data_IF_587447604680
#
_entry.id   IF_587447604680
#
_cell.length_a   1.000
_cell.length_b   1.000
_cell.length_c   1.000
_cell.angle_alpha   90.00
_cell.angle_beta   90.00
_cell.angle_gamma   90.00
#
_symmetry.space_group_name_H-M   'P 1'
#
loop_
_entity.id
_entity.type
_entity.pdbx_description
1 polymer ?
#
# COMPACT_ATOMS: atom_id res chain seq x y z
N UNK A 1 5.65 -1.00 8.57
CA UNK A 1 6.08 -1.21 7.06
C UNK A 1 6.32 -2.93 6.99
N UNK A 2 5.97 -3.87 4.95
CA UNK A 2 6.21 -5.21 5.21
C UNK A 2 6.66 -4.63 3.65
N UNK A 3 7.89 -6.12 3.44
CA UNK A 3 9.15 -5.89 2.36
C UNK A 3 8.75 -7.70 2.15
N UNK A 4 7.91 -7.73 0.85
CA UNK A 4 7.62 -8.91 0.65
C UNK A 4 8.70 -9.07 -0.77
N UNK A 5 8.89 -10.81 -0.15
CA UNK A 5 9.89 -11.30 -1.43
C UNK A 5 11.63 -11.13 -0.92
N UNK A 6 12.22 -11.04 -1.64
CA UNK A 6 13.68 -10.48 -1.91
C UNK A 6 13.93 -9.80 -0.75
N UNK A 7 15.14 -9.67 0.22
CA UNK A 7 15.10 -9.45 1.47
C UNK A 7 15.84 -7.75 1.09
N UNK A 8 16.60 -7.45 0.34
CA UNK A 8 17.33 -6.83 -0.19
C UNK A 8 16.37 -5.57 -0.81
N UNK A 9 16.52 -4.42 -0.02
CA UNK A 9 15.86 -3.41 -0.63
C UNK A 9 16.95 -1.82 -0.35
N UNK A 10 16.71 -0.76 -1.51
CA UNK A 10 17.57 0.22 -1.02
C UNK A 10 17.40 0.85 0.29
N UNK A 11 18.28 0.88 1.07
CA UNK A 11 18.19 2.34 2.22
C UNK A 11 18.84 3.47 2.05
N UNK A 12 19.55 3.34 0.67
CA UNK A 12 19.73 4.76 0.85
C UNK A 12 18.60 6.33 0.37
N UNK A 13 17.49 5.78 0.09
CA UNK A 13 16.59 6.13 0.10
C UNK A 13 15.99 6.89 1.33
N UNK A 14 15.55 5.92 1.99
CA UNK A 14 15.23 5.72 3.35
C UNK A 14 15.66 7.01 4.51
N UNK A 15 16.33 7.58 3.97
CA UNK A 15 17.09 8.90 4.79
C UNK A 15 17.11 8.50 6.44
N UNK A 16 17.53 7.18 6.75
CA UNK A 16 17.52 6.44 7.96
C UNK A 16 15.92 6.39 8.46
N UNK A 17 14.94 6.66 8.25
CA UNK A 17 13.70 6.22 8.59
C UNK A 17 13.62 4.63 8.92
N UNK A 18 13.86 4.02 8.28
CA UNK A 18 14.73 2.45 8.44
C UNK A 18 15.07 2.28 10.19
N UNK A 19 15.35 2.91 11.06
CA UNK A 19 15.37 2.57 12.34
C UNK A 19 14.22 3.39 13.27
N UNK A 20 13.33 4.04 12.62
CA UNK A 20 12.29 4.45 13.40
C UNK A 20 10.88 4.01 13.30
N UNK A 21 10.87 2.72 12.27
CA UNK A 21 9.75 2.10 11.52
C UNK A 21 9.96 0.41 11.85
N UNK A 22 8.78 -0.17 11.97
CA UNK A 22 8.76 -1.10 12.37
C UNK A 22 8.53 -2.04 10.73
N UNK A 23 10.00 -2.63 10.22
CA UNK A 23 9.93 -3.75 8.83
C UNK A 23 9.81 -5.07 9.13
N UNK A 24 8.78 -5.40 8.87
CA UNK A 24 8.41 -6.66 8.70
C UNK A 24 8.82 -7.27 7.14
N UNK A 25 9.63 -8.94 6.94
CA UNK A 25 10.01 -9.28 6.05
C UNK A 25 8.90 -10.46 6.07
N UNK A 26 8.48 -10.64 4.55
CA UNK A 26 7.71 -11.67 3.85
C UNK A 26 8.33 -12.38 2.92
N UNK A 27 8.57 -13.85 2.83
CA UNK A 27 8.85 -14.55 1.92
C UNK A 27 8.70 -14.61 0.49
N UNK A 28 7.32 -14.53 0.80
CA UNK A 28 5.84 -14.32 -0.32
C UNK A 28 4.76 -13.47 -0.01
N UNK A 29 4.09 -13.26 -1.30
CA UNK A 29 2.58 -12.99 -0.74
C UNK A 29 1.55 -14.00 -0.08
N UNK A 30 1.71 -15.29 0.05
CA UNK A 30 1.28 -15.81 1.07
C UNK A 30 1.12 -15.83 2.22
N UNK A 31 2.76 -15.59 2.43
CA UNK A 31 3.17 -15.51 3.68
C UNK A 31 2.91 -13.75 4.23
N UNK A 32 2.57 -13.16 3.71
CA UNK A 32 2.21 -12.20 3.77
C UNK A 32 0.25 -11.84 4.10
N UNK A 33 -0.10 -12.68 3.53
CA UNK A 33 -1.81 -13.13 3.43
C UNK A 33 -2.05 -13.45 4.97
N UNK A 34 -1.00 -15.09 5.42
CA UNK A 34 -1.40 -15.56 6.41
C UNK A 34 -1.05 -14.67 7.63
N UNK A 35 -0.10 -13.68 7.93
CA UNK A 35 0.10 -12.80 8.33
C UNK A 35 -0.80 -11.82 8.83
N UNK A 36 -1.40 -11.23 7.87
CA UNK A 36 -2.87 -10.12 7.78
C UNK A 36 -3.99 -11.16 8.40
N UNK A 37 -3.69 -12.49 8.14
CA UNK A 37 -5.09 -13.16 8.39
C UNK A 37 -5.28 -13.53 9.75
N UNK A 38 -4.38 -13.94 10.38
CA UNK A 38 -3.91 -13.96 11.73
C UNK A 38 -4.51 -12.73 12.82
N UNK A 39 -4.30 -11.70 11.92
CA UNK A 39 -4.37 -10.17 12.64
C UNK A 39 -5.63 -9.32 12.34
N UNK A 40 -6.91 -10.21 11.57
CA UNK A 40 -7.88 -9.59 10.80
C UNK A 40 -7.45 -8.23 10.35
N UNK A 41 -6.85 -8.19 9.88
CA UNK A 41 -6.05 -7.10 8.25
C UNK A 41 -6.73 -7.22 6.70
N UNK A 42 -7.59 -6.16 6.61
CA UNK A 42 -7.71 -6.48 5.44
C UNK A 42 -6.87 -6.27 4.36
N UNK A 43 -6.02 -6.49 3.34
CA UNK A 43 -5.14 -6.25 2.39
C UNK A 43 -6.10 -5.36 1.19
N UNK A 44 -5.46 -4.44 0.70
CA UNK A 44 -5.85 -2.85 -0.30
C UNK A 44 -5.38 -2.83 -1.11
N UNK A 45 -5.38 -3.23 -2.64
CA UNK A 45 -4.05 -3.18 -3.74
C UNK A 45 -4.23 -1.39 -4.19
N UNK A 46 -3.13 -0.80 -3.91
CA UNK A 46 -3.09 0.48 -4.92
C UNK A 46 -2.04 0.11 -6.14
N UNK A 47 -2.96 0.26 -7.34
CA UNK A 47 -2.41 0.26 -8.69
C UNK A 47 -3.58 0.49 -9.86
N UNK A 48 -3.12 1.14 -10.55
CA UNK A 48 -3.93 1.55 -11.72
C UNK A 48 -4.06 0.87 -13.05
N UNK A 49 -4.59 -1.09 -12.31
CA UNK A 49 -4.84 -1.92 -13.46
C UNK A 49 -6.58 -1.94 -13.49
N UNK A 50 -6.58 -2.74 -14.83
CA UNK A 50 -8.49 -2.89 -14.99
C UNK A 50 -9.20 -3.17 -13.69
N UNK A 51 -10.36 -2.38 -13.38
CA UNK A 51 -11.26 -3.05 -12.39
C UNK A 51 -10.99 -2.69 -11.09
N UNK A 52 -9.77 -1.56 -11.33
CA UNK A 52 -9.24 -0.57 -10.09
C UNK A 52 -10.37 0.71 -9.66
N UNK A 53 -10.61 0.79 -9.06
CA UNK A 53 -12.16 2.08 -8.32
C UNK A 53 -11.05 3.24 -7.68
N UNK A 54 -11.28 4.13 -8.24
CA UNK A 54 -10.64 5.81 -7.43
C UNK A 54 -10.67 5.31 -5.99
N UNK A 55 -9.34 5.48 -5.11
CA UNK A 55 -9.13 6.31 -3.93
C UNK A 55 -10.02 6.92 -2.84
N UNK A 56 -10.27 7.97 -4.14
CA UNK A 56 -10.97 9.18 -2.97
C UNK A 56 -12.79 9.09 -3.43
N UNK A 57 -13.09 7.73 -4.04
CA UNK A 57 -14.42 7.02 -3.85
C UNK A 57 -14.69 6.21 -3.03
N UNK A 58 -13.79 5.56 -1.99
CA UNK A 58 -13.98 4.60 -1.62
C UNK A 58 -13.53 5.03 0.28
N UNK A 59 -14.18 4.49 1.43
CA UNK A 59 -13.35 4.38 2.73
C UNK A 59 -12.87 3.30 2.59
N UNK A 60 -11.57 3.59 3.31
CA UNK A 60 -10.50 2.65 3.11
C UNK A 60 -10.86 1.92 4.99
N UNK A 61 -10.42 0.41 4.51
CA UNK A 61 -11.03 -0.45 6.02
C UNK A 61 -9.99 0.52 6.97
N UNK A 62 -10.60 0.55 8.38
CA UNK A 62 -9.55 0.89 9.36
C UNK A 62 -8.43 0.07 9.65
N UNK A 63 -8.66 -1.39 9.50
CA UNK A 63 -7.79 -2.15 10.06
C UNK A 63 -7.60 -2.74 8.54
N UNK A 64 -6.47 -1.91 7.72
CA UNK A 64 -5.86 -2.71 6.63
C UNK A 64 -4.35 -2.54 6.52
N UNK A 65 -4.19 -3.37 5.15
CA UNK A 65 -2.55 -3.31 4.82
C UNK A 65 -2.86 -2.95 3.24
N UNK A 66 -2.22 -1.70 3.24
CA UNK A 66 -2.36 -1.63 1.91
C UNK A 66 -0.90 -1.46 1.22
N UNK A 67 -0.93 -2.67 -0.35
CA UNK A 67 -0.20 -3.17 -0.39
C UNK A 67 -0.19 -2.31 -2.04
N UNK A 68 1.43 -1.82 -2.47
CA UNK A 68 1.88 -1.42 -3.58
C UNK A 68 2.57 -2.86 -4.35
N UNK A 69 2.59 -2.67 -5.59
CA UNK A 69 3.11 -3.06 -6.47
C UNK A 69 4.85 -2.82 -6.97
N UNK A 70 5.48 -3.34 -7.82
CA UNK A 70 6.75 -3.00 -8.21
C UNK A 70 6.44 -1.69 -9.34
N UNK A 71 7.71 -0.81 -9.43
CA UNK A 71 7.67 0.06 -10.49
C UNK A 71 7.35 -0.51 -11.66
N UNK A 72 6.22 0.27 -12.66
CA UNK A 72 6.51 -0.68 -13.95
C UNK A 72 5.23 -1.63 -14.05
N UNK A 73 5.82 -2.70 -13.91
CA UNK A 73 4.34 -4.17 -13.58
C UNK A 73 3.20 -3.59 -12.90
N UNK A 74 3.12 -2.58 -11.93
CA UNK A 74 2.73 -2.72 -10.93
C UNK A 74 2.00 -4.16 -9.57
N UNK A 75 1.15 -4.46 -9.10
CA UNK A 75 0.74 -5.59 -8.53
C UNK A 75 1.16 -6.62 -9.15
N UNK A 76 1.63 -7.65 -8.97
CA UNK A 76 1.65 -9.31 -9.08
C UNK A 76 0.62 -10.05 -9.55
N UNK A 77 0.31 -10.90 -10.08
CA UNK A 77 -1.19 -11.45 -10.34
C UNK A 77 -1.99 -12.30 -8.89
N UNK A 78 -0.47 -12.60 -8.40
CA UNK A 78 -0.60 -13.37 -6.84
C UNK A 78 -1.15 -11.98 -5.54
N UNK A 79 -0.24 -11.16 -5.79
CA UNK A 79 -1.00 -10.13 -4.87
C UNK A 79 -2.34 -9.19 -5.35
N UNK A 80 -2.73 -9.24 -7.10
CA UNK A 80 -3.70 -8.84 -7.22
C UNK A 80 -5.04 -9.73 -6.69
N UNK A 81 -4.93 -11.27 -6.09
CA UNK A 81 -5.34 -12.27 -6.03
C UNK A 81 -5.89 -12.25 -4.67
N UNK A 82 -5.02 -11.65 -4.13
CA UNK A 82 -4.82 -11.51 -2.26
C UNK A 82 -5.45 -10.62 -1.79
N UNK A 83 -5.57 -9.54 -2.79
CA UNK A 83 -5.98 -8.19 -1.91
C UNK A 83 -7.77 -8.25 -2.01
N UNK A 84 -8.78 -7.85 -1.56
CA UNK A 84 -10.15 -7.79 -1.41
C UNK A 84 -10.66 -6.61 -2.37
N UNK A 85 -10.11 -5.88 -2.67
CA UNK A 85 -9.82 -4.79 -4.13
C UNK A 85 -9.06 -4.31 -3.90
N UNK A 86 -8.73 -3.32 -5.78
CA UNK A 86 -7.59 -2.38 -5.79
C UNK A 86 -8.40 -1.16 -6.16
N UNK A 87 -7.70 -0.13 -5.68
CA UNK A 87 -8.01 0.83 -5.80
C UNK A 87 -6.85 1.94 -6.33
N UNK A 88 -6.95 2.71 -7.65
CA UNK A 88 -6.78 3.55 -8.66
C UNK A 88 -6.12 5.55 -7.72
N UNK A 89 -5.60 5.80 -7.62
CA UNK A 89 -4.80 7.12 -7.76
C UNK A 89 -5.26 7.78 -8.83
N UNK A 90 -6.34 8.68 -8.98
CA UNK A 90 -6.65 9.33 -9.88
C UNK A 90 -5.64 10.36 -10.44
N UNK A 91 -5.22 10.18 -12.03
CA UNK A 91 -3.78 10.88 -12.68
C UNK A 91 -4.86 11.89 -13.51
N UNK A 92 -4.18 12.56 -13.85
CA UNK A 92 -4.75 13.64 -14.96
C UNK A 92 -3.34 13.37 -16.15
N UNK A 93 -3.97 13.87 -17.74
CA UNK A 93 -2.63 13.38 -18.43
C UNK A 93 -2.17 12.56 -19.11
N UNK A 94 -1.74 12.06 -19.93
CA UNK A 94 -0.91 10.75 -19.92
C UNK A 94 0.31 10.03 -19.69
N UNK A 95 0.83 10.62 -18.11
CA UNK A 95 1.21 10.02 -17.19
C UNK A 95 0.34 8.06 -16.65
N UNK A 96 1.13 6.88 -16.63
CA UNK A 96 0.42 6.56 -16.73
C UNK A 96 0.35 5.14 -15.17
N UNK A 97 1.55 5.85 -14.62
CA UNK A 97 2.11 5.22 -13.05
C UNK A 97 2.34 6.98 -12.76
N UNK A 98 2.22 6.71 -11.21
CA UNK A 98 3.60 7.68 -10.33
C UNK A 98 4.53 6.48 -9.44
N UNK A 99 5.42 7.57 -8.42
CA UNK A 99 6.07 6.82 -8.04
C UNK A 99 5.67 6.09 -6.72
N UNK A 100 6.25 4.46 -6.56
CA UNK A 100 5.36 3.76 -5.54
C UNK A 100 5.31 4.68 -4.03
N UNK A 101 6.67 5.49 -3.84
CA UNK A 101 6.74 6.17 -2.67
C UNK A 101 5.39 7.81 -2.44
N UNK A 102 5.13 8.29 -3.33
CA UNK A 102 4.55 9.15 -3.94
C UNK A 102 2.87 8.06 -3.76
N UNK A 103 2.32 7.09 -4.19
CA UNK A 103 1.31 6.61 -3.90
C UNK A 103 1.13 6.43 -2.69
N UNK A 104 1.92 5.76 -1.96
CA UNK A 104 2.04 5.41 -0.75
C UNK A 104 1.96 6.53 0.60
N UNK A 105 2.05 7.92 0.21
CA UNK A 105 1.73 8.97 0.87
C UNK A 105 0.60 9.26 0.57
N UNK A 106 0.26 9.55 -0.35
CA UNK A 106 -1.37 9.29 -1.18
C UNK A 106 -2.45 8.67 -0.18
N UNK A 107 -2.26 6.99 -0.35
CA UNK A 107 -2.95 6.00 -0.21
C UNK A 107 -3.05 6.29 1.94
N UNK A 108 -1.73 6.48 2.44
CA UNK A 108 -1.91 6.69 4.00
C UNK A 108 -2.79 8.12 3.98
N UNK A 109 -2.37 9.03 3.55
CA UNK A 109 -3.42 10.37 3.84
C UNK A 109 -4.86 10.37 3.27
N UNK A 110 -4.95 9.62 2.54
CA UNK A 110 -6.48 8.99 2.27
C UNK A 110 -7.13 8.38 3.44
N UNK A 111 -6.34 7.37 3.77
CA UNK A 111 -6.88 6.64 5.30
C UNK A 111 -6.54 7.40 6.28
N UNK A 112 -5.63 8.67 6.54
CA UNK A 112 -5.69 9.57 8.03
C UNK A 112 -6.77 10.40 7.90
N UNK A 113 -7.69 10.86 6.78
CA UNK A 113 -8.26 11.74 6.51
C UNK A 113 -10.10 11.00 7.07
N UNK A 114 -9.82 9.71 7.16
CA UNK A 114 -11.41 8.76 7.84
C UNK A 114 -10.82 8.71 8.79
N UNK A 115 -9.52 7.96 9.50
CA UNK A 115 -9.36 7.11 10.95
C UNK A 115 -8.05 7.42 11.54
N UNK A 116 -7.84 8.72 10.96
CA UNK A 116 -6.86 9.65 11.61
C UNK A 116 -6.58 9.84 12.59
N UNK A 117 -5.82 10.20 14.19
CA UNK A 117 -6.37 11.01 15.54
C UNK A 117 -6.86 12.54 14.97
N UNK A 118 -8.45 12.97 15.76
CA UNK A 118 -8.71 14.32 15.28
C UNK A 118 -7.08 15.12 15.49
N UNK A 119 -7.34 16.54 14.87
CA UNK A 119 -5.80 17.28 14.71
C UNK A 119 -6.53 18.18 15.89
N UNK A 120 -4.77 18.14 16.80
CA UNK A 120 -5.08 19.50 17.86
C UNK A 120 -6.15 20.62 16.74
N UNK A 121 -7.25 21.11 18.06
CA UNK A 121 -7.64 22.22 17.54
C UNK A 121 -6.77 23.07 18.08
N UNK A 122 -6.19 24.08 17.79
CA UNK A 122 -5.19 24.94 18.04
C UNK A 122 -5.78 25.85 19.13
#
# INVERSE_FOLDING_TARGET
VHIVGRRRWNRRGAMVTDRYQHVVHHPSIESLVEWCRERDLEMVGIDNLPGSVPIESVVLPRRCVLVFGQEGPGLSPTARSAVSRVCSISQFGSTRSINAGVASGIAMYQWILTHGPDLPSD
#
